data_IF_585335756992
#
_entry.id   IF_585335756992
#
_cell.length_a   1.000
_cell.length_b   1.000
_cell.length_c   1.000
_cell.angle_alpha   90.00
_cell.angle_beta   90.00
_cell.angle_gamma   90.00
#
_symmetry.space_group_name_H-M   'P 1'
#
loop_
_entity.id
_entity.type
_entity.pdbx_description
1 polymer ?
#
# COMPACT_ATOMS: atom_id res chain seq x y z
N UNK A 1 -20.16 -20.26 -3.09
CA UNK A 1 -18.66 -19.54 -2.09
C UNK A 1 -19.49 -18.82 -1.35
N UNK A 2 -19.45 -18.49 -0.61
CA UNK A 2 -20.86 -17.75 0.60
C UNK A 2 -20.75 -16.26 0.39
N UNK A 3 -19.42 -15.68 -0.22
CA UNK A 3 -19.48 -14.23 -0.80
C UNK A 3 -19.26 -14.57 -2.45
N UNK A 4 -19.71 -15.22 -3.00
CA UNK A 4 -18.94 -15.63 -4.80
C UNK A 4 -17.17 -15.94 -5.34
N UNK A 5 -16.37 -15.14 -4.08
CA UNK A 5 -15.04 -15.23 -4.02
C UNK A 5 -14.65 -16.69 -3.98
N UNK A 6 -13.49 -17.26 -5.11
CA UNK A 6 -12.57 -18.56 -4.85
C UNK A 6 -11.20 -17.79 -4.02
N UNK A 7 -10.90 -18.60 -2.86
CA UNK A 7 -9.95 -18.57 -2.28
C UNK A 7 -8.68 -19.33 -3.37
N UNK A 8 -7.27 -18.98 -3.40
CA UNK A 8 -6.33 -19.57 -4.35
C UNK A 8 -6.13 -21.10 -3.51
N UNK A 9 -5.96 -22.09 -3.94
CA UNK A 9 -5.39 -22.84 -2.55
C UNK A 9 -4.26 -23.34 -2.10
N UNK A 10 -3.40 -22.37 -2.59
CA UNK A 10 -2.07 -21.71 -2.53
C UNK A 10 -1.48 -20.42 -2.59
N UNK A 11 -0.38 -20.10 -1.66
CA UNK A 11 -0.05 -18.93 -1.93
C UNK A 11 0.79 -19.08 -3.58
N UNK A 12 1.61 -19.78 -3.78
CA UNK A 12 1.91 -20.59 -5.12
C UNK A 12 0.97 -20.33 -6.65
N UNK A 13 0.05 -20.65 -6.64
CA UNK A 13 -1.54 -20.89 -6.97
C UNK A 13 -1.69 -19.61 -7.11
N UNK A 14 -2.06 -18.80 -6.33
CA UNK A 14 -2.41 -17.16 -6.50
C UNK A 14 -1.68 -16.15 -7.39
N UNK A 15 -0.09 -16.64 -7.20
CA UNK A 15 0.71 -15.81 -7.58
C UNK A 15 0.79 -16.51 -9.58
N UNK A 16 0.90 -17.60 -9.34
CA UNK A 16 1.11 -18.29 -11.15
C UNK A 16 0.15 -18.35 -12.08
N UNK A 17 -1.65 -18.11 -11.20
CA UNK A 17 -2.57 -17.83 -11.99
C UNK A 17 -3.38 -16.78 -12.43
N UNK A 18 -3.02 -15.47 -11.14
CA UNK A 18 -3.27 -14.40 -11.56
C UNK A 18 -2.84 -13.70 -12.98
N UNK A 19 -3.75 -13.16 -13.73
CA UNK A 19 -3.28 -12.42 -14.66
C UNK A 19 -3.14 -10.65 -14.01
N UNK A 20 -4.02 -10.48 -12.85
CA UNK A 20 -3.74 -9.25 -12.59
C UNK A 20 -3.86 -9.35 -10.83
N UNK A 21 -2.60 -9.20 -10.21
CA UNK A 21 -2.84 -9.33 -8.60
C UNK A 21 -2.70 -7.78 -7.96
N UNK A 22 -3.56 -7.82 -7.03
CA UNK A 22 -3.77 -6.09 -6.61
C UNK A 22 -3.69 -6.85 -4.34
N UNK A 23 -2.70 -6.04 -4.24
CA UNK A 23 -2.10 -6.41 -3.11
C UNK A 23 -2.80 -4.96 -2.25
N UNK A 24 -4.23 -5.82 -0.74
CA UNK A 24 -4.45 -5.73 -0.12
C UNK A 24 -4.50 -5.71 1.44
N UNK A 25 -3.43 -5.19 1.91
CA UNK A 25 -2.86 -5.75 3.27
C UNK A 25 -2.64 -4.40 4.32
N UNK A 26 -2.54 -4.11 5.51
CA UNK A 26 -2.30 -3.47 6.18
C UNK A 26 -0.95 -3.90 6.45
N UNK A 27 0.11 -3.08 6.32
CA UNK A 27 1.54 -2.94 6.84
C UNK A 27 1.53 -2.95 8.51
N UNK A 28 2.01 -4.37 8.98
CA UNK A 28 2.50 -4.44 9.98
C UNK A 28 3.90 -5.62 10.24
N UNK A 29 3.91 -5.95 11.21
CA UNK A 29 5.42 -6.80 11.45
C UNK A 29 4.78 -8.15 10.96
N UNK A 30 3.96 -8.48 10.71
CA UNK A 30 3.95 -10.15 10.16
C UNK A 30 3.47 -9.99 8.57
N UNK A 31 3.16 -8.65 8.14
CA UNK A 31 2.96 -8.77 6.94
C UNK A 31 4.42 -7.77 5.57
N UNK A 32 5.19 -7.34 6.91
CA UNK A 32 6.10 -6.85 6.30
C UNK A 32 7.04 -7.78 5.30
N UNK A 33 7.38 -7.18 3.76
CA UNK A 33 8.13 -8.32 2.95
C UNK A 33 7.29 -9.54 2.52
N UNK A 34 6.12 -9.69 2.72
CA UNK A 34 5.13 -10.89 2.56
C UNK A 34 5.37 -11.06 1.42
N UNK A 35 5.60 -10.14 0.68
CA UNK A 35 5.65 -10.29 -0.81
C UNK A 35 7.36 -10.75 -0.99
N UNK A 36 7.80 -11.78 -1.96
CA UNK A 36 8.89 -12.10 -2.10
C UNK A 36 9.49 -12.36 -3.56
N UNK A 37 10.91 -11.97 -3.99
CA UNK A 37 11.37 -12.35 -5.38
C UNK A 37 10.82 -13.51 -5.82
N UNK A 38 10.45 -14.63 -4.76
CA UNK A 38 10.20 -16.52 -5.54
C UNK A 38 8.52 -16.09 -6.07
N UNK A 39 8.29 -15.18 -5.30
CA UNK A 39 6.43 -15.00 -5.37
C UNK A 39 6.17 -14.09 -6.60
N UNK A 40 7.03 -13.22 -7.12
CA UNK A 40 6.80 -12.14 -7.98
C UNK A 40 7.44 -12.93 -9.77
N UNK A 41 8.57 -13.88 -9.03
CA UNK A 41 8.98 -14.65 -10.72
C UNK A 41 7.71 -16.10 -11.16
N UNK A 42 7.25 -16.11 -9.92
CA UNK A 42 5.96 -16.84 -10.42
C UNK A 42 5.02 -16.55 -11.21
N UNK A 43 4.94 -15.37 -11.30
CA UNK A 43 3.51 -14.54 -11.79
C UNK A 43 4.16 -14.78 -13.72
N UNK A 44 3.01 -14.54 -14.09
CA UNK A 44 2.89 -14.72 -16.02
C UNK A 44 3.85 -13.00 -16.60
N UNK A 45 4.38 -13.65 -17.58
CA UNK A 45 4.99 -12.01 -18.26
C UNK A 45 3.85 -11.24 -18.77
N UNK A 46 2.58 -11.89 -18.83
CA UNK A 46 1.91 -10.76 -18.84
C UNK A 46 1.02 -10.42 -17.92
N UNK A 47 1.34 -10.58 -16.92
CA UNK A 47 0.46 -10.48 -15.71
C UNK A 47 0.91 -8.73 -15.37
N UNK A 48 0.16 -8.19 -14.54
CA UNK A 48 0.12 -6.84 -13.65
C UNK A 48 0.10 -6.61 -12.37
N UNK A 49 0.62 -6.37 -11.74
CA UNK A 49 1.36 -6.40 -10.12
C UNK A 49 0.51 -5.22 -9.84
N UNK A 50 -0.19 -4.85 -8.93
CA UNK A 50 -0.84 -3.31 -8.66
C UNK A 50 -0.71 -3.68 -7.01
N UNK A 51 0.11 -2.41 -6.52
CA UNK A 51 0.41 -2.16 -5.45
C UNK A 51 -0.24 -0.78 -5.07
N UNK A 52 -1.54 -0.57 -4.09
CA UNK A 52 -1.84 0.82 -3.39
C UNK A 52 -2.00 0.94 -1.66
N UNK A 53 -1.02 -0.29 -1.55
CA UNK A 53 -1.01 -0.38 0.15
C UNK A 53 0.10 0.14 0.95
N UNK A 54 1.13 -0.69 0.85
CA UNK A 54 2.62 0.13 1.33
C UNK A 54 3.65 -0.92 0.06
N UNK A 55 4.38 -0.21 0.28
CA UNK A 55 6.09 -0.68 -0.92
C UNK A 55 6.12 -1.80 0.30
N UNK A 56 6.61 -2.06 1.75
CA UNK A 56 7.13 -2.47 2.33
C UNK A 56 6.63 -4.12 2.94
N UNK A 57 5.39 -4.33 2.02
CA UNK A 57 4.37 -5.10 1.86
C UNK A 57 5.25 -6.28 0.78
N UNK A 58 6.42 -5.70 -0.07
CA UNK A 58 7.10 -6.57 -0.41
C UNK A 58 8.90 -6.34 -0.83
N UNK A 59 9.16 -6.89 -0.78
CA UNK A 59 10.78 -7.58 -0.33
C UNK A 59 11.32 -6.41 -1.00
N UNK A 60 12.32 -5.62 -0.10
CA UNK A 60 13.47 -4.97 -0.87
C UNK A 60 14.36 -4.97 -2.13
N UNK A 61 14.05 -4.24 -3.36
CA UNK A 61 14.75 -4.19 -4.44
C UNK A 61 13.50 -5.97 -5.44
N UNK A 62 13.16 -6.80 -4.61
CA UNK A 62 12.30 -7.42 -5.43
C UNK A 62 11.54 -7.45 -6.75
N UNK A 63 10.83 -6.44 -6.57
CA UNK A 63 10.02 -5.37 -7.39
C UNK A 63 10.22 -5.30 -8.68
N UNK A 64 11.65 -4.39 -8.55
CA UNK A 64 12.48 -3.69 -9.26
C UNK A 64 13.26 -5.15 -10.31
N UNK A 65 13.88 -5.64 -9.65
CA UNK A 65 14.72 -7.32 -10.11
C UNK A 65 13.67 -7.92 -10.90
N UNK A 66 12.38 -8.29 -10.47
CA UNK A 66 11.25 -9.20 -10.98
C UNK A 66 10.89 -8.45 -12.48
N UNK A 67 10.36 -7.10 -12.18
CA UNK A 67 9.93 -6.30 -13.65
C UNK A 67 11.37 -6.23 -14.83
N UNK A 68 12.37 -6.04 -14.07
CA UNK A 68 13.71 -5.88 -15.14
C UNK A 68 13.57 -7.53 -15.69
N UNK A 69 13.26 -8.68 -15.13
CA UNK A 69 12.97 -9.88 -15.65
C UNK A 69 11.98 -10.07 -16.12
N UNK A 70 10.79 -9.10 -16.54
CA UNK A 70 9.23 -9.29 -17.64
C UNK A 70 8.43 -10.32 -16.31
N UNK A 71 8.71 -10.57 -15.02
CA UNK A 71 7.42 -11.47 -14.22
C UNK A 71 7.85 -10.69 -13.55
N UNK A 72 6.34 -10.12 -13.26
CA UNK A 72 5.39 -9.78 -13.54
C UNK A 72 6.03 -8.82 -15.05
N UNK A 73 5.01 -8.68 -15.74
CA UNK A 73 5.07 -8.07 -17.20
C UNK A 73 4.70 -6.65 -16.77
N UNK A 74 4.45 -6.09 -16.25
CA UNK A 74 4.29 -4.45 -15.67
C UNK A 74 4.07 -4.80 -14.35
N UNK A 75 4.19 -3.16 -13.48
CA UNK A 75 3.05 -3.11 -12.22
C UNK A 75 2.34 -1.45 -12.32
N UNK A 76 1.72 -1.11 -11.37
CA UNK A 76 0.70 -0.24 -11.18
C UNK A 76 0.92 -0.19 -9.90
N UNK A 77 1.69 1.37 -9.28
CA UNK A 77 2.00 1.63 -8.09
C UNK A 77 1.60 2.74 -7.22
N UNK A 78 1.08 2.92 -6.28
CA UNK A 78 0.64 4.18 -5.62
C UNK A 78 1.45 4.90 -4.22
N UNK A 79 2.53 3.70 -4.37
CA UNK A 79 3.30 3.73 -2.78
C UNK A 79 4.81 3.36 -3.26
N UNK A 80 5.44 4.21 -2.51
CA UNK A 80 6.96 3.81 -2.73
C UNK A 80 7.64 3.52 -1.17
N UNK A 81 8.68 2.94 -1.03
CA UNK A 81 9.69 3.30 0.24
C UNK A 81 9.64 4.23 0.95
N UNK A 82 10.34 5.13 0.21
CA UNK A 82 10.49 6.79 0.28
C UNK A 82 9.50 7.75 -0.26
N UNK A 83 9.31 8.52 0.03
CA UNK A 83 8.03 9.50 -0.45
C UNK A 83 8.38 10.87 0.36
N UNK A 84 8.29 11.56 -0.82
CA UNK A 84 8.34 11.75 -2.32
C UNK A 84 9.11 10.89 -2.63
N UNK A 85 8.61 10.27 -4.32
CA UNK A 85 9.91 9.37 -5.00
C UNK A 85 10.50 10.59 -5.47
N UNK A 86 11.61 10.18 -5.80
CA UNK A 86 12.97 10.87 -6.41
C UNK A 86 12.54 11.07 -7.80
N UNK A 87 12.73 12.26 -8.69
CA UNK A 87 12.16 12.28 -10.10
C UNK A 87 13.32 11.37 -10.98
N UNK A 88 14.59 10.90 -10.26
CA UNK A 88 15.33 9.77 -11.36
C UNK A 88 15.71 8.30 -10.67
N UNK A 89 14.40 8.16 -9.78
CA UNK A 89 13.86 6.72 -9.55
C UNK A 89 13.82 6.22 -10.68
N UNK A 90 14.45 4.32 -10.90
CA UNK A 90 14.01 3.79 -11.96
C UNK A 90 12.87 3.67 -12.29
N UNK A 91 11.97 3.12 -11.34
CA UNK A 91 10.59 2.49 -11.47
C UNK A 91 9.80 3.76 -12.54
N UNK A 92 10.25 5.23 -12.42
CA UNK A 92 9.79 6.41 -12.93
C UNK A 92 10.49 6.08 -14.45
N UNK A 93 11.46 5.21 -15.28
CA UNK A 93 11.67 5.29 -16.37
C UNK A 93 11.11 3.86 -16.74
N UNK A 94 10.73 2.96 -16.36
CA UNK A 94 10.17 1.86 -16.59
C UNK A 94 9.21 2.25 -17.17
N UNK A 95 9.33 1.57 -19.06
CA UNK A 95 7.71 1.87 -19.50
C UNK A 95 6.60 0.90 -19.06
N UNK A 96 7.09 -0.34 -18.16
CA UNK A 96 6.03 -1.16 -17.63
C UNK A 96 5.77 -0.58 -16.63
N UNK A 97 5.45 0.06 -16.03
CA UNK A 97 5.33 0.47 -14.66
C UNK A 97 4.27 2.00 -14.79
N UNK A 98 3.58 1.80 -14.41
CA UNK A 98 2.48 3.18 -13.75
C UNK A 98 2.09 3.20 -12.80
N UNK A 99 3.16 4.90 -11.63
CA UNK A 99 3.12 5.55 -10.98
C UNK A 99 2.71 6.38 -10.56
N UNK A 100 2.24 6.22 -9.95
CA UNK A 100 0.61 7.52 -9.47
C UNK A 100 1.44 7.88 -7.52
N UNK A 101 1.48 9.00 -7.38
CA UNK A 101 1.96 9.91 -6.63
C UNK A 101 1.18 9.86 -5.10
N UNK A 102 0.87 8.54 -4.49
CA UNK A 102 0.43 7.84 -3.31
C UNK A 102 -1.20 9.19 -3.21
N UNK A 103 -1.81 9.00 -4.61
CA UNK A 103 -3.47 9.40 -4.75
C UNK A 103 -4.33 8.99 -3.87
N UNK A 104 -3.93 7.17 -3.51
CA UNK A 104 -5.45 6.45 -3.01
C UNK A 104 -6.50 7.04 -1.82
N UNK A 105 -6.28 8.15 -1.27
CA UNK A 105 -7.00 8.54 -0.43
C UNK A 105 -7.30 10.34 -0.85
N UNK A 106 -6.05 10.84 -1.62
CA UNK A 106 -6.19 12.37 -2.35
C UNK A 106 -7.84 12.15 -3.17
N UNK A 107 -9.00 12.61 -2.44
CA UNK A 107 -9.91 12.47 -3.05
C UNK A 107 -10.88 13.86 -2.43
N UNK A 108 -11.53 14.42 -2.97
CA UNK A 108 -12.01 15.96 -1.81
C UNK A 108 -13.07 15.29 -0.68
N UNK A 109 -14.27 14.14 -1.06
CA UNK A 109 -14.80 13.72 -0.09
C UNK A 109 -14.24 12.92 1.10
N UNK A 110 -13.13 12.42 0.69
CA UNK A 110 -12.12 11.38 1.69
C UNK A 110 -11.41 12.70 2.68
N UNK A 111 -10.95 13.77 2.12
CA UNK A 111 -10.45 15.04 2.62
C UNK A 111 -11.11 15.98 3.67
N UNK A 112 -12.89 15.75 2.78
CA UNK A 112 -13.85 16.19 3.81
C UNK A 112 -13.68 15.53 5.24
N UNK A 113 -13.79 14.23 5.03
CA UNK A 113 -13.73 13.45 6.06
C UNK A 113 -12.87 13.20 7.03
N UNK A 114 -11.21 13.36 6.85
CA UNK A 114 -10.71 13.31 7.49
C UNK A 114 -10.57 14.52 8.03
N UNK A 115 -10.23 15.58 7.50
CA UNK A 115 -9.87 16.75 7.72
C UNK A 115 -10.91 17.49 9.04
N UNK A 116 -11.88 17.15 8.59
CA UNK A 116 -13.11 17.62 9.67
C UNK A 116 -12.92 17.10 10.79
N UNK A 117 -12.47 15.70 10.96
CA UNK A 117 -12.29 14.91 12.18
C UNK A 117 -11.03 15.58 12.65
N UNK A 118 -10.17 15.67 11.96
CA UNK A 118 -9.02 16.66 12.60
C UNK A 118 -8.75 17.86 13.22
N UNK A 119 -9.53 18.46 12.53
CA UNK A 119 -9.46 19.94 13.16
C UNK A 119 -11.37 20.07 14.48
N UNK A 120 -11.88 18.95 14.30
CA UNK A 120 -13.21 18.71 15.60
C UNK A 120 -11.93 18.40 16.71
N UNK A 121 -10.67 17.49 16.52
CA UNK A 121 -10.00 16.79 17.76
C UNK A 121 -9.18 18.20 18.57
N UNK A 122 -8.55 19.03 17.46
CA UNK A 122 -7.57 20.03 17.83
C UNK A 122 -9.00 21.71 18.28
N UNK A 123 -10.03 21.50 17.92
CA UNK A 123 -11.40 22.73 18.47
C UNK A 123 -10.94 21.58 19.84
N UNK A 124 -12.02 20.70 20.16
CA UNK A 124 -12.29 20.06 21.18
C UNK A 124 -11.32 20.33 22.22
N UNK A 125 -10.25 19.55 21.82
CA UNK A 125 -8.77 19.64 22.79
C UNK A 125 -8.61 21.15 23.62
N UNK A 126 -8.50 22.39 22.35
CA UNK A 126 -8.67 23.44 22.76
C UNK A 126 -9.85 24.02 23.64
N UNK A 127 -11.09 23.63 23.91
CA UNK A 127 -11.91 23.91 24.46
C UNK A 127 -12.41 23.02 25.65
N UNK A 128 -11.73 22.18 26.16
CA UNK A 128 -11.08 21.40 27.13
C UNK A 128 -11.79 19.81 27.06
N UNK A 129 -12.43 20.31 26.05
CA UNK A 129 -13.53 18.81 25.64
C UNK A 129 -13.10 17.31 24.76
N UNK A 130 -11.40 17.03 25.10
CA UNK A 130 -10.83 16.13 23.76
C UNK A 130 -11.90 15.45 23.44
N UNK A 131 -11.18 15.03 21.94
CA UNK A 131 -12.02 13.54 21.71
C UNK A 131 -10.52 13.08 20.62
N UNK A 132 -10.87 11.57 20.56
CA UNK A 132 -10.00 10.80 19.53
C UNK A 132 -8.44 11.30 19.98
N UNK A 133 -8.54 11.03 21.29
CA UNK A 133 -6.93 11.08 22.16
C UNK A 133 -6.62 9.03 22.27
N UNK A 134 -5.41 8.84 21.39
CA UNK A 134 -4.84 7.84 21.74
C UNK A 134 -4.45 7.53 22.85
N UNK A 135 -3.42 8.34 23.41
CA UNK A 135 -2.86 8.34 24.75
C UNK A 135 -3.30 9.32 25.72
N UNK A 136 -4.59 8.83 26.48
CA UNK A 136 -5.19 9.53 27.73
C UNK A 136 -4.04 10.01 28.52
N UNK A 137 -3.30 9.07 28.95
CA UNK A 137 -2.26 9.46 30.19
C UNK A 137 -1.51 10.94 29.76
N UNK A 138 -1.28 11.43 29.07
CA UNK A 138 -0.99 12.67 28.54
C UNK A 138 -1.72 13.37 29.16
N UNK A 139 -2.87 13.35 28.96
CA UNK A 139 -3.83 14.47 29.62
C UNK A 139 -3.24 14.74 30.82
N UNK A 140 -3.12 13.42 31.83
CA UNK A 140 -3.11 13.78 33.35
C UNK A 140 -1.56 14.34 33.67
N UNK A 141 -0.51 14.49 32.41
CA UNK A 141 0.39 15.23 32.80
C UNK A 141 0.26 16.91 32.93
N UNK A 142 -0.84 17.14 31.73
CA UNK A 142 -0.92 18.79 32.05
C UNK A 142 -1.70 19.39 33.80
N UNK A 143 -2.27 18.50 34.41
CA UNK A 143 -2.49 18.88 36.02
C UNK A 143 -1.75 19.27 36.78
#
# INVERSE_FOLDING_TARGET
LADGCQAAATRAAFFEQADVLSLHLRLAPATRAIVTAQDLARMKPSALFVNTSRAELVETGALEAALRQGRPGGAALDVFASEPLAPDNALLRMPTVLATPHLGYVERDSYELYFEAAFKNIVNFAAGTPSGILNPEALAKRA
#
